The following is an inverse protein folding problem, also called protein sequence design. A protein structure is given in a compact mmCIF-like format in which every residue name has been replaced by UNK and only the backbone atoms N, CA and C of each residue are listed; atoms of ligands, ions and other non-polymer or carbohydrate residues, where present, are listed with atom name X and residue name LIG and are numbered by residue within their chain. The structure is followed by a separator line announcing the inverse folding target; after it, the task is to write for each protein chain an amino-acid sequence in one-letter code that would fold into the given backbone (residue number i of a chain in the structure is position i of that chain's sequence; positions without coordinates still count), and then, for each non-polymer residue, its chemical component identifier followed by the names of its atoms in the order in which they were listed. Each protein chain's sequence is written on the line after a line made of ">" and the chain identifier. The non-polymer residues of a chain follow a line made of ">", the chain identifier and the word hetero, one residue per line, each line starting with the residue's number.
data_IF_764000339742
#
_entry.id   IF_764000339742
#
_cell.length_a   1.000
_cell.length_b   1.000
_cell.length_c   1.000
_cell.angle_alpha   90.00
_cell.angle_beta   90.00
_cell.angle_gamma   90.00
#
_symmetry.space_group_name_H-M   'P 1'
#
loop_
_entity.id
_entity.type
_entity.pdbx_description
1 polymer ?
#
# COMPACT_ATOMS: atom_id res chain seq x y z
N UNK A 1 -11.61 28.89 -23.57
CA UNK A 1 -10.28 28.00 -23.49
C UNK A 1 -10.59 26.75 -22.34
N UNK A 2 -10.20 25.83 -23.29
CA UNK A 2 -10.07 24.21 -23.34
C UNK A 2 -9.48 23.89 -22.14
N UNK A 3 -10.61 23.52 -20.85
CA UNK A 3 -9.82 22.90 -19.79
C UNK A 3 -9.86 21.00 -19.39
N UNK A 4 -10.68 20.40 -20.89
CA UNK A 4 -11.13 18.96 -20.59
C UNK A 4 -9.83 18.41 -21.58
N UNK A 5 -8.46 18.82 -22.34
CA UNK A 5 -8.20 17.68 -22.65
C UNK A 5 -6.64 17.53 -22.53
N UNK A 6 -6.05 17.93 -21.18
CA UNK A 6 -5.32 17.35 -20.38
C UNK A 6 -5.37 16.42 -19.43
N UNK A 7 -6.56 15.68 -19.39
CA UNK A 7 -6.55 14.32 -18.43
C UNK A 7 -6.80 13.65 -19.12
N UNK A 8 -6.89 13.70 -20.52
CA UNK A 8 -7.85 12.44 -21.36
C UNK A 8 -6.56 11.59 -22.04
N UNK A 9 -5.44 11.23 -21.56
CA UNK A 9 -4.39 10.86 -21.79
C UNK A 9 -3.55 10.14 -20.95
N UNK A 10 -3.26 10.77 -19.74
CA UNK A 10 -2.79 10.16 -18.11
C UNK A 10 -3.35 9.31 -17.60
N UNK A 11 -4.15 8.40 -18.10
CA UNK A 11 -4.69 7.28 -16.58
C UNK A 11 -3.08 6.98 -15.97
N UNK A 12 -3.09 7.94 -14.72
CA UNK A 12 -2.35 7.69 -13.92
C UNK A 12 -2.78 6.35 -13.02
N UNK A 13 -2.29 5.26 -13.43
CA UNK A 13 -3.43 4.07 -13.44
C UNK A 13 -2.64 3.49 -12.64
N UNK A 14 -3.47 2.91 -11.74
CA UNK A 14 -3.12 2.03 -10.27
C UNK A 14 -1.94 0.97 -10.88
N UNK A 15 -0.74 0.74 -10.21
CA UNK A 15 0.62 0.39 -10.69
C UNK A 15 0.44 -0.84 -9.83
N UNK A 16 -0.12 -1.00 -8.53
CA UNK A 16 -0.19 -1.65 -7.46
C UNK A 16 -1.72 -1.52 -6.48
N UNK A 17 -1.89 -2.43 -6.13
CA UNK A 17 -2.79 -2.34 -5.09
C UNK A 17 -2.87 -4.27 -4.03
N UNK A 18 -3.29 -4.02 -2.63
CA UNK A 18 -3.67 -4.85 -1.92
C UNK A 18 -4.55 -4.79 -0.90
N UNK A 19 -5.30 -5.70 -0.64
CA UNK A 19 -6.16 -6.00 0.39
C UNK A 19 -5.96 -7.12 1.37
N UNK A 20 -5.62 -7.04 2.40
CA UNK A 20 -4.98 -7.91 3.40
C UNK A 20 -5.46 -7.68 5.05
N UNK A 21 -5.35 -8.92 5.45
CA UNK A 21 -5.50 -9.45 7.28
C UNK A 21 -4.09 -9.71 7.59
N UNK A 22 -3.86 -8.73 8.86
CA UNK A 22 -2.67 -8.94 9.37
C UNK A 22 -2.90 -9.55 10.96
N UNK A 23 -3.99 -9.70 11.29
CA UNK A 23 -4.62 -10.50 12.18
C UNK A 23 -5.67 -11.89 12.58
N UNK A 24 -5.04 -13.28 13.06
CA UNK A 24 -3.61 -13.32 13.77
C UNK A 24 -2.76 -14.22 13.20
N UNK A 25 -1.81 -13.19 12.46
CA UNK A 25 -0.52 -13.56 11.43
C UNK A 25 -0.42 -13.54 10.51
N UNK A 26 -0.09 -14.61 9.81
CA UNK A 26 0.83 -13.77 8.80
C UNK A 26 -0.05 -13.53 7.26
N UNK A 27 0.33 -12.02 7.09
CA UNK A 27 -0.64 -11.43 5.66
C UNK A 27 -1.55 -12.15 4.94
N UNK A 28 -2.46 -12.80 4.99
CA UNK A 28 -3.15 -13.09 3.81
C UNK A 28 -3.34 -12.01 2.96
N UNK A 29 -3.46 -12.25 1.71
CA UNK A 29 -3.90 -10.81 0.54
C UNK A 29 -4.81 -11.66 0.23
N UNK A 30 -6.21 -11.10 0.50
CA UNK A 30 -7.31 -10.82 0.24
C UNK A 30 -7.57 -10.92 -1.41
N UNK A 31 -6.81 -9.64 -2.02
CA UNK A 31 -7.48 -9.73 -3.21
C UNK A 31 -6.13 -8.49 -3.58
N UNK A 32 -5.21 -8.41 -5.01
CA UNK A 32 -4.34 -7.95 -5.22
C UNK A 32 -3.94 -7.59 -7.29
N UNK A 33 -3.64 -6.59 -7.19
CA UNK A 33 -3.16 -6.46 -8.63
C UNK A 33 -1.44 -6.22 -8.34
N UNK A 34 -0.62 -6.31 -9.25
CA UNK A 34 0.63 -6.55 -9.23
C UNK A 34 1.43 -6.35 -7.84
N UNK A 35 0.78 -7.29 -6.92
CA UNK A 35 1.14 -7.82 -5.47
C UNK A 35 1.58 -9.05 -5.70
N UNK A 36 2.45 -9.65 -5.24
CA UNK A 36 3.19 -11.19 -4.88
C UNK A 36 2.92 -11.49 -3.58
N UNK A 37 3.23 -10.92 -2.91
CA UNK A 37 3.64 -10.97 -1.73
C UNK A 37 3.08 -9.82 -0.27
N UNK A 38 3.04 -10.32 0.88
CA UNK A 38 3.07 -9.42 1.64
C UNK A 38 4.33 -10.14 2.86
N UNK A 39 5.24 -9.15 3.39
CA UNK A 39 6.31 -9.36 4.12
C UNK A 39 6.06 -8.79 5.66
N UNK A 40 5.13 -9.81 6.65
CA UNK A 40 5.56 -9.27 8.25
C UNK A 40 6.95 -8.86 8.42
N UNK A 41 7.10 -7.65 9.19
CA UNK A 41 8.25 -7.36 9.99
C UNK A 41 8.35 -6.83 10.83
N UNK A 42 7.00 -7.15 11.70
CA UNK A 42 6.78 -6.94 13.18
C UNK A 42 6.38 -5.54 13.58
N UNK A 43 6.99 -4.98 12.90
CA UNK A 43 6.48 -3.44 12.91
C UNK A 43 6.59 -2.86 11.85
N UNK A 44 6.06 -3.23 10.77
CA UNK A 44 6.17 -3.09 9.63
C UNK A 44 5.51 -3.80 8.71
N UNK A 45 5.00 -3.74 7.28
CA UNK A 45 5.20 -4.63 6.11
C UNK A 45 5.25 -4.15 5.07
N UNK A 46 6.17 -4.95 3.89
CA UNK A 46 6.94 -4.84 2.92
C UNK A 46 5.52 -5.13 2.38
N UNK A 47 5.07 -4.70 0.84
CA UNK A 47 4.37 -5.08 0.05
C UNK A 47 4.54 -4.67 -1.44
N UNK A 48 5.33 -6.25 -1.67
CA UNK A 48 6.13 -6.70 -2.48
C UNK A 48 5.56 -6.78 -4.01
N UNK A 49 5.71 -6.22 -5.36
CA UNK A 49 5.15 -6.10 -6.27
C UNK A 49 5.64 -7.76 -7.17
N UNK A 50 4.66 -8.31 -7.75
CA UNK A 50 4.60 -9.08 -8.72
C UNK A 50 5.57 -8.94 -10.09
N UNK A 51 5.50 -7.57 -10.64
CA UNK A 51 6.35 -6.89 -11.68
C UNK A 51 7.14 -5.68 -11.01
N UNK A 52 8.18 -5.58 -11.37
CA UNK A 52 8.86 -4.46 -10.97
C UNK A 52 8.49 -3.16 -11.77
N UNK A 53 8.22 -2.08 -10.86
CA UNK A 53 7.86 -1.03 -11.74
C UNK A 53 8.76 -0.37 -12.53
N UNK A 54 8.99 0.29 -13.46
CA UNK A 54 9.89 1.31 -14.44
C UNK A 54 10.83 2.14 -13.37
N UNK A 55 10.15 2.48 -12.21
CA UNK A 55 11.00 3.35 -11.88
C UNK A 55 10.33 3.59 -10.07
N UNK A 56 10.63 4.30 -9.18
CA UNK A 56 10.65 4.67 -8.11
C UNK A 56 9.87 5.91 -7.66
N UNK A 57 9.32 6.40 -8.57
CA UNK A 57 8.73 7.85 -8.91
C UNK A 57 7.21 7.35 -8.85
N UNK A 58 6.87 7.22 -7.74
CA UNK A 58 5.02 6.71 -7.81
C UNK A 58 4.66 7.11 -6.21
N UNK A 59 3.63 7.34 -6.07
CA UNK A 59 2.74 8.19 -4.88
C UNK A 59 2.29 6.85 -4.04
N UNK A 60 2.18 5.88 -2.48
CA UNK A 60 1.40 5.29 -2.17
C UNK A 60 0.43 5.85 -1.08
N UNK A 61 -0.79 5.20 -1.14
CA UNK A 61 -1.20 5.40 0.10
C UNK A 61 -2.00 4.01 0.60
N UNK A 62 -2.02 4.35 2.00
CA UNK A 62 -2.91 3.12 2.32
C UNK A 62 -3.93 3.39 3.78
N UNK A 63 -4.90 2.43 4.16
CA UNK A 63 -5.63 2.46 5.24
C UNK A 63 -6.11 1.29 5.92
N UNK A 64 -6.47 1.44 6.96
CA UNK A 64 -7.07 0.24 7.91
C UNK A 64 -8.33 0.36 8.90
N UNK A 65 -9.45 -0.29 8.66
CA UNK A 65 -10.39 -0.55 9.16
C UNK A 65 -10.64 -0.43 10.79
N UNK A 66 -8.70 0.20 11.46
CA UNK A 66 -9.06 0.29 13.12
C UNK A 66 -9.79 0.97 13.42
N UNK A 67 -9.99 0.49 14.63
CA UNK A 67 -11.03 1.53 15.86
C UNK A 67 -10.56 2.66 17.16
N UNK A 68 -9.12 2.67 16.91
CA UNK A 68 -8.44 3.22 17.89
C UNK A 68 -7.92 5.03 17.62
N UNK A 69 -8.75 5.47 17.76
CA UNK A 69 -8.44 7.65 17.41
C UNK A 69 -7.17 7.97 17.42
N UNK A 70 -5.89 7.24 17.37
CA UNK A 70 -4.44 7.83 17.30
C UNK A 70 -3.87 6.29 16.34
N UNK A 71 -4.63 6.26 15.27
CA UNK A 71 -3.64 4.60 14.87
C UNK A 71 -3.54 5.46 13.35
N UNK A 72 -2.56 5.92 12.81
CA UNK A 72 -1.44 6.79 11.34
C UNK A 72 -1.21 5.61 11.05
N UNK A 73 -1.81 5.28 9.64
CA UNK A 73 -0.88 4.06 8.40
C UNK A 73 0.06 5.40 7.93
N UNK A 74 1.45 4.88 7.63
CA UNK A 74 2.14 5.98 7.22
C UNK A 74 3.17 4.63 5.88
N UNK A 75 3.38 4.95 4.92
CA UNK A 75 3.79 4.61 3.70
C UNK A 75 5.11 5.53 3.60
N UNK A 76 5.48 4.72 3.16
CA UNK A 76 6.83 4.87 2.38
C UNK A 76 8.20 3.90 2.14
N UNK A 77 9.45 4.03 2.67
CA UNK A 77 10.72 3.19 1.80
C UNK A 77 10.21 2.79 0.13
N UNK A 78 10.03 3.70 -0.83
CA UNK A 78 9.79 3.01 -2.05
C UNK A 78 10.95 2.40 -3.05
N UNK A 79 10.88 1.42 -3.62
CA UNK A 79 11.23 0.81 -4.63
C UNK A 79 10.57 0.52 -5.90
N UNK A 80 11.43 0.11 -6.88
CA UNK A 80 10.54 -0.79 -8.05
C UNK A 80 9.89 -1.83 -7.65
N UNK A 81 10.25 -2.34 -6.87
CA UNK A 81 9.79 -3.64 -6.37
C UNK A 81 8.76 -3.81 -5.16
N UNK A 82 8.81 -3.07 -4.17
CA UNK A 82 7.79 -2.91 -3.07
C UNK A 82 8.19 -1.30 -2.46
N UNK A 83 6.76 -1.15 -1.51
CA UNK A 83 6.93 -0.17 -1.22
C UNK A 83 6.50 -0.61 0.47
N UNK A 84 7.04 -0.06 1.60
CA UNK A 84 6.73 -0.35 3.12
C UNK A 84 5.63 0.43 3.87
N UNK A 85 4.86 -0.22 4.57
CA UNK A 85 3.73 0.45 5.22
C UNK A 85 3.97 0.31 6.95
N UNK A 86 3.80 0.77 7.56
CA UNK A 86 3.66 0.48 9.42
C UNK A 86 2.84 1.78 10.13
N UNK A 87 2.49 1.32 11.22
CA UNK A 87 1.68 2.01 11.85
C UNK A 87 2.42 3.05 13.34
N UNK A 88 1.82 4.48 12.85
CA UNK A 88 2.60 5.26 13.62
C UNK A 88 2.18 4.87 15.07
N UNK A 89 3.02 5.41 15.98
CA UNK A 89 3.01 5.53 17.45
C UNK A 89 1.90 4.98 18.33
N UNK A 90 2.19 3.78 18.85
CA UNK A 90 0.96 3.16 19.74
C UNK A 90 0.43 1.64 19.73
N UNK A 91 1.19 1.02 18.26
CA UNK A 91 0.23 0.04 18.38
C UNK A 91 1.03 -0.88 17.27
N UNK A 92 1.14 -1.93 17.25
CA UNK A 92 1.60 -3.54 16.91
C UNK A 92 1.16 -3.75 15.59
N UNK A 93 1.87 -4.46 14.71
CA UNK A 93 1.08 -4.62 13.16
C UNK A 93 0.06 -5.96 13.67
N UNK A 94 0.09 -6.38 14.68
CA UNK A 94 -0.66 -7.87 14.90
C UNK A 94 -2.40 -7.02 15.35
N UNK A 95 -2.84 -5.95 15.36
CA UNK A 95 -3.94 -5.29 16.11
C UNK A 95 -4.78 -4.80 14.86
N UNK A 96 -4.30 -4.67 13.57
CA UNK A 96 -4.79 -3.85 12.48
C UNK A 96 -5.86 -5.24 11.83
N UNK A 97 -7.13 -5.16 12.11
CA UNK A 97 -7.84 -6.55 11.43
C UNK A 97 -7.57 -6.21 9.88
N UNK A 98 -7.62 -5.09 9.34
CA UNK A 98 -7.84 -5.17 7.86
C UNK A 98 -7.23 -3.85 7.23
N UNK A 99 -6.23 -4.08 6.55
CA UNK A 99 -5.34 -3.00 5.39
C UNK A 99 -5.64 -2.89 4.07
N UNK A 100 -5.69 -1.45 3.54
CA UNK A 100 -5.54 -1.95 2.19
C UNK A 100 -4.45 -0.68 1.33
N UNK A 101 -3.88 -1.01 0.72
CA UNK A 101 -2.86 -0.13 0.03
C UNK A 101 -3.06 -0.24 -1.85
N UNK A 102 -2.36 1.51 -2.10
CA UNK A 102 -2.74 1.48 -3.78
C UNK A 102 -1.31 2.08 -3.81
N UNK A 103 -0.76 1.95 -5.12
CA UNK A 103 0.24 2.49 -5.36
C UNK A 103 -0.21 3.65 -6.71
N UNK A 104 0.23 4.82 -6.94
CA UNK A 104 -0.09 5.41 -8.16
C UNK A 104 0.53 6.55 -8.72
N UNK A 105 0.90 6.45 -10.06
CA UNK A 105 2.09 7.42 -10.98
C UNK A 105 3.39 6.41 -11.04
N UNK A 106 3.51 7.37 -12.22
CA UNK A 106 4.62 7.31 -13.00
C UNK A 106 4.09 7.33 -14.69
#
# INVERSE_FOLDING_TARGET
>A
MAYNDVYKGKKDSIKAWVSFYTYPGTGAVNRSYNVSSITDGGSYVDVNFDTALPNDEYAAFGSSQQGSQNSGLEVGNYSTTKFRMWWSIGESSSDAPEAAAFAIGG
#
